data_IF_834235609698
#
_entry.id   IF_834235609698
#
_cell.length_a   1.000
_cell.length_b   1.000
_cell.length_c   1.000
_cell.angle_alpha   90.00
_cell.angle_beta   90.00
_cell.angle_gamma   90.00
#
_symmetry.space_group_name_H-M   'P 1'
#
loop_
_entity.id
_entity.type
_entity.pdbx_description
1 polymer ?
#
# COMPACT_ATOMS: atom_id res chain seq x y z
N UNK A 1 9.36 -6.89 -17.65
CA UNK A 1 8.31 -6.44 -17.06
C UNK A 1 7.93 -7.81 -16.16
N UNK A 2 8.23 -7.18 -14.89
CA UNK A 2 8.27 -8.57 -14.18
C UNK A 2 6.83 -8.72 -13.25
N UNK A 3 6.16 -10.22 -13.21
CA UNK A 3 5.07 -9.89 -12.44
C UNK A 3 5.22 -9.14 -10.90
N UNK A 4 6.67 -9.05 -10.36
CA UNK A 4 6.39 -8.29 -8.97
C UNK A 4 5.57 -6.92 -9.41
N UNK A 5 6.14 -6.35 -10.27
CA UNK A 5 5.67 -4.84 -10.79
C UNK A 5 4.11 -4.68 -11.14
N UNK A 6 3.58 -5.70 -11.45
CA UNK A 6 2.69 -5.47 -11.86
C UNK A 6 1.84 -5.79 -10.85
N UNK A 7 2.08 -6.74 -9.62
CA UNK A 7 1.17 -6.97 -8.36
C UNK A 7 1.71 -5.67 -7.34
N UNK A 8 3.04 -4.78 -7.62
CA UNK A 8 2.75 -4.00 -6.57
C UNK A 8 1.57 -2.64 -7.14
N UNK A 9 2.26 -2.52 -8.78
CA UNK A 9 0.52 -1.41 -9.15
C UNK A 9 -0.34 -1.66 -9.03
N UNK A 10 -0.94 -3.37 -8.70
CA UNK A 10 -2.44 -3.64 -8.44
C UNK A 10 -2.18 -3.66 -7.17
N UNK A 11 -1.85 -3.57 -6.30
CA UNK A 11 -1.99 -3.52 -4.51
C UNK A 11 -2.06 -1.97 -4.85
N UNK A 12 -0.79 -1.10 -5.24
CA UNK A 12 -1.03 0.62 -4.98
C UNK A 12 -2.59 0.89 -5.11
N UNK A 13 -3.00 0.07 -6.89
CA UNK A 13 -4.17 0.64 -7.14
C UNK A 13 -5.71 0.84 -6.15
N UNK A 14 -5.35 -0.76 -5.62
CA UNK A 14 -6.16 -0.95 -4.49
C UNK A 14 -6.29 -0.46 -3.32
N UNK A 15 -5.19 -0.18 -2.59
CA UNK A 15 -4.83 0.14 -1.24
C UNK A 15 -5.03 1.87 -1.63
N UNK A 16 -4.97 2.41 -2.55
CA UNK A 16 -5.25 3.85 -2.59
C UNK A 16 -6.63 4.28 -2.39
N UNK A 17 -7.86 3.00 -3.30
CA UNK A 17 -9.55 3.07 -3.05
C UNK A 17 -9.84 3.23 -2.19
N UNK A 18 -8.93 2.59 -1.09
CA UNK A 18 -9.66 1.99 0.25
C UNK A 18 -10.05 3.44 0.89
N UNK A 19 -11.11 3.19 2.01
CA UNK A 19 -10.76 4.60 2.53
C UNK A 19 -9.80 4.23 3.99
N UNK A 20 -9.92 5.17 4.46
CA UNK A 20 -8.80 5.07 5.48
C UNK A 20 -9.12 4.73 6.56
N UNK A 21 -10.18 4.46 6.75
CA UNK A 21 -10.34 3.43 7.93
C UNK A 21 -9.92 1.73 7.93
N UNK A 22 -9.87 1.18 6.51
CA UNK A 22 -9.83 0.25 6.06
C UNK A 22 -8.24 0.23 5.38
N UNK A 23 -7.50 1.40 5.23
CA UNK A 23 -6.29 1.39 5.48
C UNK A 23 -5.54 0.90 6.71
N UNK A 24 -5.95 2.06 7.63
CA UNK A 24 -5.41 1.81 9.32
C UNK A 24 -5.52 0.05 9.47
N UNK A 25 -6.85 -0.24 9.58
CA UNK A 25 -7.06 -1.38 9.48
C UNK A 25 -6.12 -3.14 8.74
N UNK A 26 -5.75 -2.89 7.43
CA UNK A 26 -4.93 -3.72 6.74
C UNK A 26 -3.35 -3.07 7.27
N UNK A 27 -3.10 -2.12 7.86
CA UNK A 27 -1.98 -1.44 8.24
C UNK A 27 -1.32 -1.76 9.95
N UNK A 28 -2.64 -2.72 10.73
CA UNK A 28 -2.29 -2.89 11.71
C UNK A 28 -2.49 -4.63 11.86
N UNK A 29 -3.30 -4.75 10.91
CA UNK A 29 -3.28 -6.32 10.36
C UNK A 29 -2.01 -6.98 9.86
N UNK A 30 -1.29 -6.35 8.67
CA UNK A 30 -0.09 -6.44 8.07
C UNK A 30 0.76 -5.08 8.44
N UNK A 31 1.29 -5.18 9.44
CA UNK A 31 2.48 -4.58 9.88
C UNK A 31 4.21 -3.91 9.19
N UNK A 32 4.29 -3.26 8.59
CA UNK A 32 5.38 -2.87 7.67
C UNK A 32 6.43 -3.62 8.04
N UNK A 33 7.06 -4.62 7.50
CA UNK A 33 8.42 -5.27 7.94
C UNK A 33 9.16 -4.85 8.09
N UNK A 34 9.98 -4.97 9.03
CA UNK A 34 11.70 -3.90 9.20
C UNK A 34 12.30 -3.69 8.20
N UNK A 35 12.54 -2.45 7.74
CA UNK A 35 12.99 -2.56 5.77
C UNK A 35 11.82 -1.24 5.21
N UNK A 36 10.74 -1.31 5.36
CA UNK A 36 9.56 -1.29 4.70
C UNK A 36 9.02 -0.44 5.49
N UNK A 37 9.57 0.37 6.25
CA UNK A 37 8.79 1.62 7.34
C UNK A 37 8.46 2.91 6.31
N UNK A 38 7.06 2.97 6.48
CA UNK A 38 6.52 4.27 5.51
C UNK A 38 6.35 3.58 3.85
N UNK A 39 6.35 2.47 3.51
CA UNK A 39 5.42 2.46 2.49
C UNK A 39 4.06 2.41 2.44
N UNK A 40 3.55 2.59 3.55
CA UNK A 40 2.12 3.08 3.69
C UNK A 40 1.92 3.97 3.64
N UNK A 41 3.15 5.07 4.39
CA UNK A 41 2.82 6.42 4.13
C UNK A 41 2.99 7.36 2.35
N UNK A 42 4.05 6.16 2.28
CA UNK A 42 4.03 6.59 0.91
C UNK A 42 2.92 6.65 -0.29
N UNK A 43 2.35 5.43 -0.20
CA UNK A 43 1.25 5.03 -1.08
C UNK A 43 0.15 6.32 -0.27
N UNK A 44 -0.43 6.85 0.94
CA UNK A 44 -1.01 8.03 1.54
C UNK A 44 -0.78 9.33 0.53
N UNK A 45 0.87 9.64 0.91
CA UNK A 45 1.54 11.20 0.35
C UNK A 45 1.26 10.51 -1.29
N UNK A 46 1.57 9.43 -2.30
CA UNK A 46 1.30 9.78 -4.02
C UNK A 46 0.34 8.76 -3.81
N UNK A 47 -0.86 8.76 -3.87
CA UNK A 47 -1.76 7.75 -4.54
C UNK A 47 -2.07 7.65 -5.85
N UNK A 48 -2.61 6.73 -6.07
CA UNK A 48 -2.18 5.98 -7.77
C UNK A 48 -2.74 6.93 -8.32
N UNK A 49 -2.95 8.06 -9.54
CA UNK A 49 -3.98 9.29 -9.79
C UNK A 49 -4.05 8.33 -11.11
#
# INVERSE_FOLDING_TARGET
MGYGEDYMNAFWKWFSKLPDNEKDAYEQTSPEPEGWTGFYGRIRANPWL
#
